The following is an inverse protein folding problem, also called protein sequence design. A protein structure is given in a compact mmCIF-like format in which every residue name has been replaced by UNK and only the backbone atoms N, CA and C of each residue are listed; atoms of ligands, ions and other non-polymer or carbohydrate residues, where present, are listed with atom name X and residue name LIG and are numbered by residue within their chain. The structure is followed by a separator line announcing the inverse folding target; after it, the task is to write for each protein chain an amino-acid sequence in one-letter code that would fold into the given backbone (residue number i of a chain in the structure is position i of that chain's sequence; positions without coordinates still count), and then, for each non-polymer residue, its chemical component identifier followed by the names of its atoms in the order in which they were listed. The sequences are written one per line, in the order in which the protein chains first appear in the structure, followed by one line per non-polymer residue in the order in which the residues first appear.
data_IF_186550711904
#
_entry.id   IF_186550711904
#
_cell.length_a   1.000
_cell.length_b   1.000
_cell.length_c   1.000
_cell.angle_alpha   90.00
_cell.angle_beta   90.00
_cell.angle_gamma   90.00
#
_symmetry.space_group_name_H-M   'P 1'
#
loop_
_entity.id
_entity.type
_entity.pdbx_description
1 polymer ?
#
# COMPACT_ATOMS: atom_id res chain seq x y z
N UNK A 1 -52.38 -26.12 -12.35
CA UNK A 1 -52.25 -25.57 -10.68
C UNK A 1 -52.27 -26.84 -10.24
N UNK A 2 -50.92 -26.61 -9.74
CA UNK A 2 -50.29 -27.95 -8.49
C UNK A 2 -50.59 -27.12 -7.44
N UNK A 3 -51.04 -27.55 -6.48
CA UNK A 3 -51.12 -27.48 -5.48
C UNK A 3 -49.89 -27.92 -4.29
N UNK A 4 -48.89 -27.85 -3.85
CA UNK A 4 -48.27 -28.34 -2.78
C UNK A 4 -47.70 -27.81 -2.13
N UNK A 5 -47.73 -27.50 -1.47
CA UNK A 5 -46.71 -26.74 -0.52
C UNK A 5 -46.74 -26.12 1.15
N UNK A 6 -48.08 -26.26 1.46
CA UNK A 6 -48.92 -25.95 2.41
C UNK A 6 -48.55 -26.79 4.08
N UNK A 7 -48.23 -28.21 4.31
CA UNK A 7 -47.69 -29.00 5.27
C UNK A 7 -46.56 -28.92 5.35
N UNK A 8 -45.24 -29.01 4.78
CA UNK A 8 -44.03 -29.06 5.26
C UNK A 8 -43.53 -27.54 5.91
N UNK A 9 -43.86 -26.48 5.66
CA UNK A 9 -43.50 -25.33 6.84
C UNK A 9 -44.14 -25.36 8.12
N UNK A 10 -45.56 -25.93 7.98
CA UNK A 10 -46.46 -26.14 9.11
C UNK A 10 -45.70 -27.28 9.70
N UNK A 11 -45.29 -28.62 10.15
CA UNK A 11 -44.48 -29.49 10.26
C UNK A 11 -42.81 -28.63 10.57
N UNK A 12 -42.08 -27.71 9.99
CA UNK A 12 -40.99 -26.85 10.44
C UNK A 12 -41.24 -25.91 11.36
N UNK A 13 -42.13 -25.51 11.53
CA UNK A 13 -42.52 -24.03 12.40
C UNK A 13 -43.17 -25.07 13.96
N UNK A 14 -43.98 -25.93 13.33
CA UNK A 14 -44.29 -26.88 15.21
C UNK A 14 -43.09 -27.19 15.74
N UNK A 15 -42.14 -27.72 15.09
CA UNK A 15 -40.90 -28.35 15.61
C UNK A 15 -40.14 -27.42 16.23
N UNK A 16 -39.54 -26.23 15.60
CA UNK A 16 -38.95 -25.43 16.16
C UNK A 16 -39.77 -24.78 17.84
N UNK A 17 -41.41 -24.76 17.34
CA UNK A 17 -42.10 -23.95 18.80
C UNK A 17 -41.53 -25.18 19.69
N UNK A 18 -41.66 -26.10 19.45
CA UNK A 18 -42.00 -27.66 20.85
C UNK A 18 -40.00 -27.10 21.60
N UNK A 19 -39.42 -27.13 20.33
CA UNK A 19 -37.76 -27.15 21.25
C UNK A 19 -38.19 -25.90 21.76
N UNK A 20 -38.63 -24.59 21.63
CA UNK A 20 -38.32 -23.43 22.65
C UNK A 20 -39.20 -24.08 24.11
N UNK A 21 -40.18 -24.04 23.86
CA UNK A 21 -41.19 -24.36 24.97
C UNK A 21 -40.25 -25.38 25.68
N UNK A 22 -39.75 -26.63 25.09
CA UNK A 22 -39.56 -27.40 25.95
C UNK A 22 -38.04 -27.02 26.67
N UNK A 23 -37.21 -26.19 26.09
CA UNK A 23 -36.41 -25.42 27.18
C UNK A 23 -36.70 -24.68 28.26
N UNK A 24 -37.36 -23.29 27.72
CA UNK A 24 -38.28 -22.96 28.64
C UNK A 24 -38.53 -23.63 29.79
N UNK A 25 -39.23 -24.71 29.27
CA UNK A 25 -39.50 -26.06 30.55
C UNK A 25 -38.52 -26.89 31.52
N UNK A 26 -37.24 -26.50 31.07
CA UNK A 26 -36.23 -27.18 32.10
C UNK A 26 -36.39 -28.47 31.38
N UNK A 27 -36.72 -29.05 30.54
CA UNK A 27 -36.90 -30.53 29.98
C UNK A 27 -35.77 -31.00 29.41
N UNK A 28 -34.97 -29.87 28.52
CA UNK A 28 -33.88 -30.04 28.19
C UNK A 28 -32.58 -29.43 28.61
N UNK A 29 -31.79 -29.16 29.47
CA UNK A 29 -30.61 -28.70 29.57
C UNK A 29 -29.75 -28.47 28.15
N UNK A 30 -29.87 -27.80 27.13
CA UNK A 30 -29.34 -27.53 26.31
C UNK A 30 -28.16 -26.23 26.66
N UNK A 31 -27.08 -27.17 27.47
CA UNK A 31 -25.75 -26.75 27.41
C UNK A 31 -25.03 -26.40 26.34
N UNK A 32 -25.11 -25.14 25.63
CA UNK A 32 -24.55 -24.94 24.52
C UNK A 32 -22.82 -24.54 24.72
N UNK A 33 -22.00 -25.18 23.80
CA UNK A 33 -20.63 -25.56 24.15
C UNK A 33 -20.06 -24.02 24.09
N UNK A 34 -20.29 -23.15 24.14
CA UNK A 34 -19.57 -22.29 24.40
C UNK A 34 -19.37 -21.48 26.24
N UNK A 35 -20.17 -22.23 26.93
CA UNK A 35 -19.59 -22.03 28.35
C UNK A 35 -18.43 -22.82 28.84
N UNK A 36 -17.98 -23.67 27.66
CA UNK A 36 -16.36 -24.14 28.37
C UNK A 36 -15.22 -23.90 27.44
N UNK A 37 -15.79 -22.91 26.42
CA UNK A 37 -14.76 -22.56 25.52
C UNK A 37 -13.57 -21.42 26.64
N UNK A 38 -13.02 -21.75 27.02
CA UNK A 38 -11.85 -21.05 28.09
C UNK A 38 -11.60 -19.41 26.63
N UNK A 39 -11.52 -18.61 26.63
CA UNK A 39 -11.45 -17.57 25.81
C UNK A 39 -10.45 -16.54 25.81
N UNK A 40 -8.96 -17.73 26.78
CA UNK A 40 -7.34 -17.53 26.64
C UNK A 40 -6.92 -17.97 25.20
N UNK A 41 -7.78 -17.17 24.18
CA UNK A 41 -6.86 -17.16 22.87
C UNK A 41 -5.85 -15.99 23.22
N UNK A 42 -4.78 -16.64 23.64
CA UNK A 42 -3.72 -15.66 23.77
C UNK A 42 -3.65 -15.75 22.31
N UNK A 43 -3.37 -14.17 21.72
CA UNK A 43 -3.02 -13.70 20.56
C UNK A 43 -1.74 -13.90 20.55
N UNK A 44 -0.70 -15.34 19.72
CA UNK A 44 0.35 -15.32 19.73
C UNK A 44 0.23 -14.23 18.70
N UNK A 45 0.54 -12.84 19.49
CA UNK A 45 1.42 -11.64 19.20
C UNK A 45 2.45 -12.12 18.58
N UNK A 46 3.28 -12.96 17.94
CA UNK A 46 4.49 -12.46 17.31
C UNK A 46 4.57 -11.16 17.10
N UNK A 47 5.06 -10.32 17.88
CA UNK A 47 5.31 -9.19 17.97
C UNK A 47 6.70 -8.77 17.06
N UNK A 48 6.77 -8.81 16.07
CA UNK A 48 7.82 -8.44 15.00
C UNK A 48 7.49 -7.10 15.36
N UNK A 49 8.04 -6.34 16.13
CA UNK A 49 7.94 -5.12 16.10
C UNK A 49 9.05 -4.78 14.63
N UNK A 50 8.01 -4.48 14.00
CA UNK A 50 8.00 -3.66 12.68
C UNK A 50 8.01 -2.07 13.40
N UNK A 51 8.70 -1.06 13.11
CA UNK A 51 8.12 0.74 13.88
C UNK A 51 6.74 0.83 13.58
N UNK A 52 5.43 1.58 14.35
CA UNK A 52 4.31 1.27 13.46
C UNK A 52 4.54 2.64 12.87
N UNK A 53 4.18 2.42 11.61
CA UNK A 53 4.15 3.52 10.33
C UNK A 53 2.53 4.03 10.57
N UNK A 54 2.78 5.22 11.21
CA UNK A 54 1.64 5.89 10.92
C UNK A 54 1.18 6.97 9.53
N UNK A 55 2.45 6.54 8.45
CA UNK A 55 2.04 7.50 7.82
C UNK A 55 3.31 6.56 6.68
N UNK A 56 2.87 7.13 4.93
CA UNK A 56 3.93 6.63 3.96
C UNK A 56 5.12 6.90 4.23
N UNK A 57 5.81 6.17 4.08
CA UNK A 57 7.78 6.46 4.35
C UNK A 57 8.62 5.99 3.51
N UNK A 58 8.76 6.73 2.56
CA UNK A 58 10.39 6.33 1.37
C UNK A 58 11.18 5.99 2.32
N UNK A 59 11.77 4.58 2.51
CA UNK A 59 12.44 3.59 2.98
C UNK A 59 13.91 3.22 2.25
N UNK A 60 14.09 3.92 1.09
CA UNK A 60 15.06 3.77 0.36
C UNK A 60 14.98 4.06 -1.11
N UNK A 61 16.17 4.35 -1.80
CA UNK A 61 16.51 5.23 -2.79
C UNK A 61 17.57 4.71 -3.55
N UNK A 62 17.58 3.68 -4.41
CA UNK A 62 18.42 2.85 -4.76
C UNK A 62 18.55 3.32 -5.94
N UNK A 63 19.73 3.86 -6.97
CA UNK A 63 20.23 3.98 -8.21
C UNK A 63 20.21 2.61 -9.23
N UNK A 64 19.48 2.52 -9.91
CA UNK A 64 19.52 1.56 -10.94
C UNK A 64 20.08 2.13 -12.23
N UNK A 65 20.65 1.04 -13.45
CA UNK A 65 21.13 1.22 -14.46
C UNK A 65 19.95 0.98 -15.51
N UNK A 66 20.56 1.09 -16.52
CA UNK A 66 19.24 1.30 -17.99
C UNK A 66 18.72 2.55 -17.88
N UNK A 67 17.45 2.46 -18.95
CA UNK A 67 16.39 3.41 -19.24
C UNK A 67 15.60 4.79 -17.73
N UNK A 68 16.04 3.70 -16.46
CA UNK A 68 15.78 4.21 -15.27
C UNK A 68 16.65 5.00 -14.60
N UNK A 69 17.04 5.76 -13.66
CA UNK A 69 17.76 6.05 -13.23
C UNK A 69 18.05 5.72 -11.42
N UNK A 70 16.66 5.76 -10.99
CA UNK A 70 16.85 5.32 -9.93
C UNK A 70 15.51 4.67 -9.36
N UNK A 71 15.58 3.73 -8.31
CA UNK A 71 13.91 3.08 -7.52
C UNK A 71 13.73 3.76 -6.14
N UNK A 72 12.45 4.13 -5.83
CA UNK A 72 12.21 4.84 -5.08
C UNK A 72 11.29 3.19 -4.26
N UNK A 73 12.07 3.38 -2.92
CA UNK A 73 10.98 1.91 -1.78
C UNK A 73 10.45 2.98 -1.47
N UNK A 74 9.00 2.65 -1.01
CA UNK A 74 8.50 2.85 0.38
C UNK A 74 7.27 1.98 0.69
N UNK A 75 7.30 2.00 1.82
CA UNK A 75 6.72 1.33 3.09
C UNK A 75 5.27 2.67 3.21
N UNK A 76 3.95 2.00 2.98
CA UNK A 76 2.93 2.31 3.64
C UNK A 76 1.99 1.67 4.13
N UNK A 77 1.30 1.94 5.51
CA UNK A 77 0.78 1.64 6.42
C UNK A 77 -0.54 1.66 5.82
N UNK A 78 -1.95 0.48 5.44
CA UNK A 78 -3.09 0.80 5.31
C UNK A 78 -3.87 -0.25 5.83
N UNK A 79 -4.98 0.55 5.91
CA UNK A 79 -6.21 0.56 6.63
C UNK A 79 -6.78 0.32 5.70
N UNK A 80 -7.87 -1.17 5.49
CA UNK A 80 -8.64 -1.08 4.76
C UNK A 80 -10.38 -1.79 5.68
N UNK A 81 -11.36 -1.67 5.03
CA UNK A 81 -12.55 -2.06 5.92
C UNK A 81 -13.46 -2.29 4.45
N UNK A 82 -14.03 -3.49 5.05
CA UNK A 82 -15.42 -3.45 3.95
C UNK A 82 -16.54 -4.32 4.73
N UNK A 83 -18.06 -3.40 4.54
CA UNK A 83 -19.30 -3.17 5.01
C UNK A 83 -19.65 -4.52 4.29
N UNK A 84 -20.33 -5.36 4.88
CA UNK A 84 -21.54 -6.06 4.42
C UNK A 84 -23.05 -5.59 4.83
N UNK A 85 -23.80 -5.56 3.51
CA UNK A 85 -25.28 -5.23 4.29
C UNK A 85 -26.20 -5.77 3.25
N UNK A 86 -27.21 -5.70 4.30
CA UNK A 86 -28.39 -7.00 3.59
C UNK A 86 -29.54 -6.25 4.54
N UNK A 87 -30.39 -5.53 3.46
CA UNK A 87 -31.58 -4.95 3.39
C UNK A 87 -31.58 -3.55 3.65
N UNK A 88 -29.64 -2.83 3.42
CA UNK A 88 -29.43 -1.42 3.77
C UNK A 88 -29.16 -2.03 4.92
N UNK A 89 -29.14 -2.79 5.92
CA UNK A 89 -28.24 -2.61 7.20
C UNK A 89 -27.08 -3.51 7.00
N UNK A 90 -25.72 -3.21 7.93
CA UNK A 90 -24.61 -3.71 7.76
C UNK A 90 -24.70 -4.44 8.61
N UNK A 91 -23.96 -5.90 8.36
CA UNK A 91 -24.55 -6.95 9.24
C UNK A 91 -23.03 -7.44 9.69
N UNK A 92 -21.89 -6.84 9.21
CA UNK A 92 -20.83 -7.14 8.99
C UNK A 92 -19.86 -6.19 8.63
N UNK A 93 -18.36 -6.05 9.61
CA UNK A 93 -17.63 -5.36 8.70
C UNK A 93 -16.12 -6.19 9.18
N UNK A 94 -15.32 -6.30 8.11
CA UNK A 94 -13.99 -7.34 8.26
C UNK A 94 -13.05 -5.86 7.62
N UNK A 95 -11.86 -6.09 8.90
CA UNK A 95 -10.93 -4.97 8.41
C UNK A 95 -9.70 -5.55 8.32
N UNK A 96 -8.49 -5.40 7.35
CA UNK A 96 -7.24 -5.60 6.95
C UNK A 96 -6.28 -4.54 7.26
N UNK A 97 -5.14 -4.66 7.95
CA UNK A 97 -4.36 -3.65 8.30
C UNK A 97 -2.95 -4.71 8.14
N UNK A 98 -2.39 -3.98 7.19
CA UNK A 98 -0.87 -4.09 6.66
C UNK A 98 -0.13 -3.38 6.23
N UNK A 99 1.54 -3.41 5.98
CA UNK A 99 2.68 -2.48 5.73
C UNK A 99 2.90 -2.64 4.30
N UNK A 100 2.39 -2.29 3.63
CA UNK A 100 2.85 -2.60 1.96
C UNK A 100 3.98 -2.25 1.66
N UNK A 101 4.98 -2.72 1.21
CA UNK A 101 6.00 -2.03 0.61
C UNK A 101 6.26 -2.58 -0.35
N UNK A 102 6.42 -1.28 -1.20
CA UNK A 102 6.22 -0.87 -2.87
C UNK A 102 7.81 -0.19 -3.20
N UNK A 103 7.85 -0.44 -4.86
CA UNK A 103 8.37 0.23 -5.13
C UNK A 103 8.36 1.07 -6.60
N UNK A 104 8.74 2.14 -7.03
CA UNK A 104 8.52 2.76 -8.20
C UNK A 104 9.78 3.32 -8.91
N UNK A 105 10.25 2.87 -10.34
CA UNK A 105 11.18 3.35 -11.12
C UNK A 105 11.19 4.94 -11.58
N UNK A 106 12.28 5.81 -11.34
CA UNK A 106 12.07 6.83 -11.75
C UNK A 106 13.14 6.70 -12.95
N UNK A 107 12.46 7.44 -14.63
CA UNK A 107 12.79 7.13 -15.85
C UNK A 107 13.37 8.14 -16.10
N UNK A 108 14.25 8.64 -17.03
CA UNK A 108 14.40 9.89 -17.70
C UNK A 108 14.50 9.15 -19.31
N UNK A 109 13.81 10.08 -20.11
CA UNK A 109 13.95 10.13 -21.52
C UNK A 109 14.89 10.66 -22.17
N UNK A 110 15.63 9.58 -22.57
CA UNK A 110 17.45 9.99 -23.37
C UNK A 110 17.38 10.90 -24.49
N UNK A 111 15.98 10.97 -24.89
CA UNK A 111 16.17 11.56 -26.16
C UNK A 111 15.98 12.84 -26.44
N UNK A 112 14.82 13.47 -24.45
CA UNK A 112 14.59 14.65 -24.49
C UNK A 112 15.28 15.89 -24.01
N UNK A 113 16.40 15.06 -23.56
CA UNK A 113 17.92 15.60 -22.85
C UNK A 113 18.92 16.71 -24.23
N UNK A 114 18.79 18.14 -24.14
CA UNK A 114 19.52 18.99 -24.56
C UNK A 114 20.80 19.23 -24.27
N UNK A 115 21.92 18.82 -24.85
CA UNK A 115 23.21 18.70 -24.74
C UNK A 115 23.74 19.88 -25.67
N UNK A 116 24.11 21.17 -25.03
CA UNK A 116 24.68 22.60 -25.46
C UNK A 116 26.87 22.67 -25.01
N UNK A 117 27.69 22.74 -26.27
CA UNK A 117 28.64 23.02 -25.99
C UNK A 117 28.99 24.34 -25.78
N UNK A 118 29.74 24.72 -24.30
CA UNK A 118 29.28 26.37 -23.88
C UNK A 118 30.76 26.50 -24.17
N UNK A 119 30.82 27.79 -24.79
CA UNK A 119 32.09 28.68 -24.79
C UNK A 119 33.64 28.54 -24.40
N UNK A 120 33.51 28.56 -22.89
CA UNK A 120 34.55 27.65 -21.60
C UNK A 120 35.13 26.04 -22.34
N UNK A 121 34.57 25.18 -23.30
CA UNK A 121 34.53 23.72 -23.74
C UNK A 121 34.09 23.06 -22.67
N UNK A 122 33.00 23.67 -21.86
CA UNK A 122 32.15 22.62 -20.97
C UNK A 122 30.87 22.67 -21.60
N UNK A 123 30.52 21.09 -21.14
CA UNK A 123 29.23 20.89 -22.15
C UNK A 123 28.10 20.74 -20.86
N UNK A 124 26.97 21.81 -21.24
CA UNK A 124 25.74 21.70 -20.63
C UNK A 124 24.56 20.87 -20.96
N UNK A 125 24.10 19.62 -20.26
CA UNK A 125 23.20 18.78 -20.06
C UNK A 125 21.76 19.29 -19.68
N UNK A 126 20.82 20.19 -20.22
CA UNK A 126 19.24 19.94 -19.76
C UNK A 126 18.18 18.93 -19.69
N UNK A 127 17.81 18.59 -19.00
CA UNK A 127 16.79 17.50 -18.73
C UNK A 127 15.42 18.26 -18.46
N UNK A 128 14.30 18.22 -19.47
CA UNK A 128 13.32 18.73 -19.36
C UNK A 128 12.63 17.77 -18.35
N UNK A 129 11.97 18.37 -16.88
CA UNK A 129 11.36 18.15 -15.93
C UNK A 129 9.96 17.02 -16.53
N UNK A 130 9.89 17.55 -17.42
CA UNK A 130 8.75 16.44 -18.11
C UNK A 130 9.10 15.62 -18.87
N UNK A 131 10.61 15.33 -18.90
CA UNK A 131 10.63 14.08 -19.53
C UNK A 131 11.25 12.65 -18.50
N UNK A 132 10.78 13.06 -17.26
CA UNK A 132 11.13 12.48 -16.47
C UNK A 132 9.37 12.06 -15.61
N UNK A 133 9.58 10.32 -15.66
CA UNK A 133 8.83 9.33 -15.88
C UNK A 133 8.81 8.65 -14.70
N UNK A 134 7.44 8.59 -13.42
CA UNK A 134 7.53 7.35 -12.43
C UNK A 134 6.66 6.39 -13.53
N UNK A 135 7.68 5.47 -13.33
CA UNK A 135 7.55 3.95 -14.22
C UNK A 135 7.28 2.59 -12.94
N UNK A 136 5.83 2.00 -13.51
CA UNK A 136 5.92 0.80 -12.89
C UNK A 136 5.76 0.88 -11.10
N UNK A 137 4.94 1.67 -10.56
CA UNK A 137 4.77 1.30 -8.63
C UNK A 137 4.32 0.31 -9.12
N UNK A 138 4.85 -0.60 -8.16
CA UNK A 138 4.51 -1.73 -7.65
C UNK A 138 4.44 -1.93 -6.15
N UNK A 139 4.01 -3.50 -5.69
CA UNK A 139 4.01 -3.58 -3.72
C UNK A 139 4.86 -4.71 -4.63
N UNK A 140 5.73 -5.19 -3.61
CA UNK A 140 6.03 -6.85 -3.35
C UNK A 140 5.30 -7.20 -2.09
N UNK A 141 4.12 -8.08 -2.90
CA UNK A 141 3.34 -8.64 -1.89
C UNK A 141 4.31 -10.07 -0.84
N UNK A 142 5.25 -10.46 -0.94
CA UNK A 142 6.37 -11.20 -0.20
C UNK A 142 7.01 -10.34 1.00
N UNK A 143 7.33 -9.40 0.55
CA UNK A 143 7.76 -8.22 1.68
C UNK A 143 6.92 -7.83 2.32
N UNK A 144 5.53 -7.51 1.66
CA UNK A 144 4.70 -7.29 2.76
C UNK A 144 3.73 -8.42 3.68
N UNK A 145 3.43 -9.50 3.31
CA UNK A 145 2.94 -10.58 3.68
C UNK A 145 2.55 -10.82 5.24
N UNK A 146 3.78 -10.42 5.84
CA UNK A 146 4.17 -10.90 7.30
C UNK A 146 3.50 -9.95 8.08
N UNK A 147 3.12 -8.62 7.48
CA UNK A 147 2.29 -7.52 8.13
C UNK A 147 1.41 -7.49 7.86
N UNK A 148 0.40 -8.60 7.19
CA UNK A 148 -1.04 -8.09 6.88
C UNK A 148 -1.36 -9.20 8.25
N UNK A 149 -2.28 -8.73 8.93
CA UNK A 149 -3.34 -8.48 9.79
C UNK A 149 -5.10 -8.33 9.44
N UNK A 150 -5.50 -9.60 9.07
CA UNK A 150 -6.68 -9.72 9.23
C UNK A 150 -7.61 -9.77 10.05
N UNK A 151 -8.60 -9.06 10.26
CA UNK A 151 -10.18 -9.17 11.51
C UNK A 151 -11.31 -9.64 10.72
N UNK A 152 -11.86 -10.23 10.81
CA UNK A 152 -13.41 -10.70 10.73
C UNK A 152 -13.97 -10.01 12.10
N UNK A 153 -15.11 -9.27 11.63
CA UNK A 153 -15.71 -8.78 12.88
C UNK A 153 -16.50 -9.62 13.63
N UNK A 154 -16.96 -9.36 14.98
CA UNK A 154 -17.63 -10.56 15.73
C UNK A 154 -18.39 -11.68 14.81
N UNK A 155 -19.44 -11.47 14.19
CA UNK A 155 -20.07 -12.57 13.63
C UNK A 155 -19.94 -13.72 12.71
N UNK A 156 -18.29 -13.05 11.88
CA UNK A 156 -17.62 -13.60 10.89
C UNK A 156 -17.48 -14.91 11.49
N UNK A 157 -16.75 -14.54 12.97
CA UNK A 157 -16.07 -15.61 13.54
C UNK A 157 -17.20 -17.04 14.03
N UNK A 158 -18.58 -17.51 14.09
CA UNK A 158 -19.62 -17.83 14.13
C UNK A 158 -19.89 -18.33 12.71
N UNK A 159 -19.83 -17.59 11.71
CA UNK A 159 -19.96 -18.11 10.53
C UNK A 159 -18.99 -18.96 9.80
N UNK A 160 -17.59 -19.02 10.15
CA UNK A 160 -16.49 -19.80 9.76
C UNK A 160 -17.23 -21.40 9.86
N UNK A 161 -18.21 -22.06 9.91
CA UNK A 161 -18.32 -23.48 10.09
C UNK A 161 -19.08 -23.31 8.24
N UNK A 162 -19.65 -22.54 7.76
CA UNK A 162 -20.72 -22.60 6.92
C UNK A 162 -19.49 -22.49 5.58
N UNK A 163 -19.43 -23.76 4.50
CA UNK A 163 -18.64 -23.70 4.01
C UNK A 163 -19.15 -22.49 2.46
N UNK A 164 -20.00 -22.35 2.45
CA UNK A 164 -20.97 -20.82 1.73
C UNK A 164 -20.54 -19.60 2.10
N UNK A 165 -20.02 -19.55 2.82
CA UNK A 165 -19.48 -17.98 3.39
C UNK A 165 -17.99 -17.97 3.02
N UNK A 166 -17.88 -17.90 1.70
CA UNK A 166 -16.20 -18.29 1.13
C UNK A 166 -15.79 -17.19 1.58
N UNK A 167 -14.47 -17.04 1.71
CA UNK A 167 -13.46 -16.66 2.24
C UNK A 167 -13.00 -15.61 1.34
N UNK A 168 -13.81 -14.58 1.00
CA UNK A 168 -13.15 -13.45 0.26
C UNK A 168 -12.05 -12.77 0.68
N UNK A 169 -10.94 -13.30 0.49
CA UNK A 169 -9.67 -12.32 -0.08
C UNK A 169 -9.33 -11.34 -0.72
N UNK A 170 -10.64 -10.41 -0.75
CA UNK A 170 -10.65 -9.40 -1.54
C UNK A 170 -9.85 -8.27 -0.89
N UNK A 171 -9.96 -8.10 0.73
CA UNK A 171 -9.23 -6.89 1.14
C UNK A 171 -8.10 -6.75 0.84
N UNK A 172 -7.04 -8.06 1.34
CA UNK A 172 -5.73 -8.33 0.67
C UNK A 172 -5.17 -7.73 -0.79
N UNK A 173 -5.70 -7.68 -1.59
CA UNK A 173 -5.38 -7.71 -3.04
C UNK A 173 -5.47 -6.23 -3.67
N UNK A 174 -6.78 -6.07 -2.46
CA UNK A 174 -6.99 -4.76 -3.32
C UNK A 174 -6.38 -3.27 -2.02
N UNK A 175 -5.89 -3.65 -0.85
CA UNK A 175 -5.09 -2.76 -0.11
C UNK A 175 -3.50 -3.20 -0.74
N UNK A 176 -3.11 -3.85 -1.99
CA UNK A 176 -1.90 -3.73 -2.35
C UNK A 176 -2.28 -2.74 -3.48
N UNK A 177 -3.35 -3.09 -3.99
CA UNK A 177 -3.67 -2.07 -4.90
C UNK A 177 -3.66 -0.53 -4.71
N UNK A 178 -4.50 -0.31 -3.77
CA UNK A 178 -4.44 0.96 -2.90
C UNK A 178 -2.93 1.59 -2.34
N UNK A 179 -2.18 0.88 -1.76
CA UNK A 179 -0.78 0.90 -1.84
C UNK A 179 0.21 1.08 -2.77
N UNK A 180 -0.06 0.64 -4.34
CA UNK A 180 0.48 0.80 -5.02
C UNK A 180 0.13 1.90 -5.74
N UNK A 181 -0.88 2.88 -5.63
CA UNK A 181 -1.45 3.92 -5.71
C UNK A 181 -0.79 5.42 -4.96
N UNK A 182 -0.94 4.64 -3.56
CA UNK A 182 -0.19 6.27 -2.49
C UNK A 182 1.39 5.76 -2.71
N UNK A 183 2.22 4.53 -3.46
CA UNK A 183 3.58 4.66 -3.71
C UNK A 183 3.54 5.81 -4.75
N UNK A 184 2.70 5.66 -6.01
CA UNK A 184 2.53 6.36 -6.88
C UNK A 184 2.37 7.83 -6.91
N UNK A 185 1.55 8.02 -5.62
CA UNK A 185 0.79 9.43 -5.52
C UNK A 185 2.28 10.53 -6.29
N UNK A 186 1.15 11.62 -6.45
CA UNK A 186 1.83 13.04 -5.99
C UNK A 186 2.95 13.42 -4.97
N UNK A 187 2.30 13.16 -3.88
CA UNK A 187 3.27 13.48 -2.78
C UNK A 187 4.18 12.79 -2.30
N UNK A 188 4.01 11.08 -2.52
CA UNK A 188 5.27 10.19 -2.69
C UNK A 188 6.43 10.73 -3.52
N UNK A 189 5.69 11.06 -4.80
CA UNK A 189 7.09 11.72 -5.94
C UNK A 189 7.47 12.99 -5.77
N UNK A 190 6.67 13.45 -5.52
CA UNK A 190 7.54 15.15 -5.13
C UNK A 190 8.71 15.11 -3.88
N UNK A 191 8.10 14.21 -2.84
CA UNK A 191 8.92 13.93 -1.58
C UNK A 191 10.62 13.36 -1.94
N UNK A 192 10.07 12.67 -2.81
CA UNK A 192 11.32 11.51 -3.51
C UNK A 192 11.83 12.11 -4.78
N UNK A 193 11.27 12.78 -5.34
CA UNK A 193 12.06 13.85 -6.59
C UNK A 193 13.47 14.66 -6.11
N UNK A 194 12.74 15.09 -4.72
CA UNK A 194 14.07 16.32 -4.60
C UNK A 194 15.36 15.23 -3.91
N UNK A 195 15.09 14.08 -3.68
CA UNK A 195 16.32 13.33 -3.30
C UNK A 195 16.81 12.39 -4.78
N UNK A 196 16.01 12.15 -5.47
CA UNK A 196 16.34 11.40 -6.58
C UNK A 196 16.90 12.34 -7.44
N UNK A 197 16.28 13.52 -7.67
CA UNK A 197 17.69 14.71 -8.37
C UNK A 197 18.79 14.41 -8.46
N UNK A 198 19.43 14.48 -6.97
CA UNK A 198 20.87 14.43 -7.15
C UNK A 198 21.01 12.54 -7.67
N UNK A 199 20.71 11.77 -7.79
CA UNK A 199 20.75 10.28 -8.15
C UNK A 199 20.95 10.87 -9.73
N UNK A 200 20.04 11.11 -9.83
CA UNK A 200 19.88 11.72 -11.50
C UNK A 200 21.23 12.41 -12.36
N UNK A 201 21.30 13.17 -11.34
CA UNK A 201 22.66 14.38 -12.18
C UNK A 201 24.30 13.11 -11.84
N UNK A 202 24.01 12.49 -10.81
CA UNK A 202 25.49 11.54 -10.55
C UNK A 202 25.02 10.75 -11.82
N UNK A 203 24.32 10.10 -11.86
CA UNK A 203 24.06 8.88 -13.00
C UNK A 203 24.76 9.58 -14.70
N UNK A 204 24.39 11.47 -14.83
CA UNK A 204 25.22 11.20 -16.07
C UNK A 204 26.48 11.83 -15.94
N UNK A 205 26.74 12.22 -14.99
CA UNK A 205 28.57 12.28 -14.67
C UNK A 205 29.25 11.12 -14.34
N UNK A 206 28.61 10.00 -14.32
CA UNK A 206 29.26 8.73 -14.22
C UNK A 206 29.71 8.32 -15.91
N UNK A 207 28.11 8.51 -16.35
CA UNK A 207 28.07 8.09 -17.66
C UNK A 207 29.27 8.85 -18.69
N UNK A 208 29.57 10.15 -18.46
CA UNK A 208 30.34 11.17 -19.45
C UNK A 208 31.80 10.36 -18.93
N UNK A 209 32.04 10.23 -17.38
CA UNK A 209 33.27 9.72 -17.05
C UNK A 209 33.85 8.79 -17.74
N UNK A 210 32.67 7.13 -18.13
CA UNK A 210 32.70 6.48 -18.87
C UNK A 210 32.79 6.40 -19.67
N UNK A 211 32.78 7.69 -20.42
CA UNK A 211 32.96 8.03 -21.81
C UNK A 211 34.36 8.16 -22.12
N UNK A 212 35.04 8.04 -21.05
CA UNK A 212 36.28 8.47 -21.09
C UNK A 212 36.64 10.38 -21.47
N UNK A 213 35.79 10.94 -20.85
CA UNK A 213 35.80 12.62 -20.83
C UNK A 213 35.86 13.03 -19.17
N UNK A 214 36.21 14.25 -19.06
CA UNK A 214 36.62 14.73 -17.41
C UNK A 214 35.01 14.97 -17.26
N UNK A 215 34.29 14.72 -15.49
CA UNK A 215 32.88 14.89 -15.27
C UNK A 215 33.14 15.78 -14.75
N UNK A 216 34.11 17.29 -14.50
CA UNK A 216 34.02 18.32 -14.39
C UNK A 216 33.52 19.28 -15.04
N UNK A 217 33.80 18.81 -16.60
CA UNK A 217 33.38 19.88 -17.62
C UNK A 217 31.91 19.39 -18.02
N UNK A 218 31.38 18.66 -17.21
CA UNK A 218 30.00 18.60 -17.67
C UNK A 218 29.11 19.42 -16.53
N UNK A 219 28.08 20.12 -16.89
CA UNK A 219 26.53 20.78 -16.08
C UNK A 219 25.77 20.23 -16.59
N UNK A 220 24.86 19.53 -15.14
CA UNK A 220 23.72 18.83 -15.74
C UNK A 220 22.79 19.91 -14.59
N UNK A 221 21.87 20.07 -15.34
CA UNK A 221 20.46 21.12 -14.77
C UNK A 221 19.13 20.09 -15.08
N UNK A 222 17.65 20.04 -13.93
CA UNK A 222 16.82 19.62 -14.51
C UNK A 222 16.08 20.97 -14.83
N UNK A 223 14.99 21.27 -15.78
CA UNK A 223 14.78 22.24 -15.89
C UNK A 223 13.08 22.30 -15.74
N UNK A 224 12.38 22.55 -14.91
CA UNK A 224 11.06 22.52 -14.50
C UNK A 224 10.38 21.83 -13.06
N UNK A 225 9.13 21.25 -13.48
CA UNK A 225 8.67 20.41 -11.97
C UNK A 225 8.57 19.01 -13.09
N UNK A 226 8.50 17.80 -12.61
CA UNK A 226 7.90 16.60 -13.14
C UNK A 226 6.63 16.73 -13.03
N UNK A 227 5.60 15.89 -14.08
CA UNK A 227 4.29 16.14 -13.34
C UNK A 227 4.45 14.59 -12.69
N UNK A 228 4.03 14.61 -10.94
CA UNK A 228 3.67 13.85 -10.42
C UNK A 228 1.89 13.46 -10.43
N UNK A 229 0.99 13.60 -11.11
CA UNK A 229 0.07 13.63 -10.74
C UNK A 229 -0.56 12.44 -11.94
N UNK A 230 0.70 12.03 -12.63
CA UNK A 230 0.72 10.23 -13.92
C UNK A 230 -0.18 9.29 -13.21
N UNK A 231 -0.25 9.01 -11.88
CA UNK A 231 -0.83 7.49 -11.11
C UNK A 231 -2.11 8.41 -10.22
N UNK A 232 -3.30 7.94 -11.12
CA UNK A 232 -4.77 8.50 -10.04
C UNK A 232 -5.24 7.57 -9.15
N UNK A 233 -5.41 7.80 -8.05
CA UNK A 233 -6.18 6.91 -6.86
C UNK A 233 -7.06 5.94 -7.11
N UNK A 234 -7.30 4.64 -6.96
CA UNK A 234 -8.20 3.73 -7.16
C UNK A 234 -9.44 4.18 -6.50
N UNK A 235 -10.64 4.16 -7.10
CA UNK A 235 -11.84 4.57 -6.02
C UNK A 235 -12.73 3.15 -6.04
N UNK A 236 -13.00 3.36 -4.96
CA UNK A 236 -13.70 1.47 -4.52
C UNK A 236 -15.47 2.21 -4.10
N UNK A 237 -16.69 1.95 -4.35
CA UNK A 237 -17.72 2.25 -3.79
C UNK A 237 -18.32 1.26 -2.68
N UNK A 238 -17.32 -0.22 -2.21
CA UNK A 238 -17.50 -0.98 -1.33
C UNK A 238 -16.24 -1.44 -0.45
N UNK A 239 -15.26 -0.63 -0.77
CA UNK A 239 -14.09 -0.87 0.52
C UNK A 239 -13.89 0.73 0.49
N UNK A 240 -13.07 0.79 1.88
CA UNK A 240 -12.78 2.32 2.46
C UNK A 240 -11.68 1.61 2.59
N UNK A 241 -10.31 2.66 2.13
CA UNK A 241 -9.06 2.42 2.24
C UNK A 241 -8.32 4.05 2.78
N UNK A 242 -8.06 3.77 3.79
CA UNK A 242 -7.11 5.18 4.42
C UNK A 242 -5.54 4.14 4.77
N UNK A 243 -4.37 6.00 4.56
CA UNK A 243 -2.91 5.70 5.31
C UNK A 243 -3.58 5.58 6.75
N UNK A 244 -2.79 4.87 7.80
CA UNK A 244 -2.91 4.39 9.09
C UNK A 244 -2.78 6.06 9.89
N UNK A 245 -3.82 7.14 10.21
CA UNK A 245 -3.98 8.30 10.92
C UNK A 245 -3.81 9.68 10.54
N UNK A 246 -3.30 9.94 8.89
CA UNK A 246 -2.92 10.97 8.92
C UNK A 246 -3.11 11.34 7.41
N UNK A 247 -3.61 10.39 6.79
CA UNK A 247 -3.28 10.73 4.76
C UNK A 247 -1.96 10.63 4.19
N UNK A 248 -2.08 10.93 3.15
CA UNK A 248 -1.09 10.55 2.00
C UNK A 248 -0.14 11.45 2.48
N UNK A 249 0.49 12.05 3.10
CA UNK A 249 1.53 12.97 3.90
C UNK A 249 2.66 11.70 3.56
N UNK A 250 3.51 11.59 2.53
CA UNK A 250 4.54 10.72 2.64
C UNK A 250 5.94 11.08 3.24
N UNK A 251 6.51 11.03 3.94
CA UNK A 251 8.06 11.37 4.65
C UNK A 251 9.08 10.10 4.01
N UNK A 252 10.74 11.17 3.92
CA UNK A 252 11.64 10.45 3.59
C UNK A 252 12.60 9.86 5.24
N UNK A 253 12.55 8.60 5.10
CA UNK A 253 13.30 8.29 6.26
C UNK A 253 15.08 8.37 6.04
N UNK A 254 15.13 8.97 7.34
CA UNK A 254 16.83 9.35 7.07
C UNK A 254 17.61 8.65 6.68
N UNK A 255 17.45 6.87 6.82
CA UNK A 255 18.50 6.29 6.64
C UNK A 255 18.09 5.75 5.19
N UNK A 256 16.92 5.99 4.47
CA UNK A 256 16.56 5.55 2.82
C UNK A 256 17.81 5.85 2.15
N UNK A 257 18.94 6.59 2.34
CA UNK A 257 19.94 6.65 1.55
C UNK A 257 20.86 5.23 2.06
N UNK A 258 20.88 4.13 0.78
CA UNK A 258 22.13 3.24 0.84
C UNK A 258 23.14 3.48 0.55
N UNK A 259 23.99 4.72 1.07
CA UNK A 259 25.30 4.85 0.79
C UNK A 259 25.57 5.92 -0.25
N UNK A 260 24.72 6.89 -0.29
CA UNK A 260 24.87 8.26 -0.73
C UNK A 260 24.94 9.31 -0.17
N UNK A 261 25.78 10.13 0.21
CA UNK A 261 25.75 10.89 1.00
C UNK A 261 24.83 12.11 0.76
N UNK A 262 23.87 12.62 1.35
CA UNK A 262 23.28 13.71 0.93
C UNK A 262 24.17 15.11 1.57
N UNK A 263 24.58 15.98 0.53
CA UNK A 263 25.22 16.85 0.87
C UNK A 263 24.37 18.05 1.13
N UNK A 264 24.02 17.96 3.22
CA UNK A 264 23.44 19.02 2.94
C UNK A 264 24.32 20.32 3.06
N UNK A 265 24.07 21.03 2.17
CA UNK A 265 24.87 22.39 2.37
C UNK A 265 24.55 23.02 3.96
N UNK A 266 25.23 23.25 5.21
CA UNK A 266 25.22 24.06 6.41
C UNK A 266 24.29 25.06 6.19
N UNK A 267 23.27 25.22 6.56
CA UNK A 267 22.37 26.62 6.06
C UNK A 267 22.98 27.40 7.49
N UNK A 268 24.24 27.62 7.25
CA UNK A 268 24.79 28.98 8.25
C UNK A 268 24.12 30.56 7.87
N UNK A 269 22.69 30.62 8.29
CA UNK A 269 22.15 31.85 8.51
C UNK A 269 21.23 31.95 9.65
N UNK A 270 21.41 32.50 10.76
CA UNK A 270 21.02 33.11 11.95
C UNK A 270 21.29 32.88 13.17
#
# INVERSE_FOLDING_TARGET
MTRRSSTAALTVGLFLAVLVIMNMAGAININWPWNSLDLNVASTETDIRQPELTQATIIGIDPISLDCRARITAAVPVEGTKEHKLLGQTYRTDRVTLTAIGDIDTCVDSGAAVIETLANGTYRVTIPAESIRFERPRVDAGATQDSVHFSKGWIGKITDVAPWVSENSELTPAGYTFAQAVVGSSECMAEAYEVTEQVILDAYHEEFATQGADPSRLEVTVEGTPNFSQHAMPHSDDMNFEVADDGIDCAVDTEAFGGAEVVTEPNDAA
#
